data_IF_466595450140
#
_entry.id   IF_466595450140
#
_cell.length_a   1.000
_cell.length_b   1.000
_cell.length_c   1.000
_cell.angle_alpha   90.00
_cell.angle_beta   90.00
_cell.angle_gamma   90.00
#
_symmetry.space_group_name_H-M   'P 1'
#
loop_
_entity.id
_entity.type
_entity.pdbx_description
1 polymer ?
#
# COMPACT_ATOMS: atom_id res chain seq x y z
N UNK A 1 5.85 29.38 9.60
CA UNK A 1 5.01 29.12 8.42
C UNK A 1 4.79 30.24 7.79
N UNK A 2 5.16 30.37 6.62
CA UNK A 2 4.84 31.32 5.04
C UNK A 2 3.78 31.02 4.48
N UNK A 3 2.46 31.98 4.60
CA UNK A 3 1.74 32.31 3.91
C UNK A 3 1.68 32.95 2.68
N UNK A 4 1.40 32.79 1.53
CA UNK A 4 1.61 33.25 0.24
C UNK A 4 0.45 33.86 -0.04
N UNK A 5 0.02 35.33 0.13
CA UNK A 5 -0.56 36.02 0.08
C UNK A 5 -0.66 36.94 -1.14
N UNK A 6 -1.15 36.69 -2.07
CA UNK A 6 -1.04 37.61 -3.14
C UNK A 6 -2.28 39.15 -3.28
N UNK A 7 -1.70 40.27 -3.19
CA UNK A 7 -2.36 41.21 -2.82
C UNK A 7 -1.71 41.81 -3.52
N UNK A 8 -2.95 42.91 -3.88
CA UNK A 8 -3.03 44.29 -5.16
C UNK A 8 -2.18 45.11 -4.65
N UNK A 9 -1.41 46.03 -5.21
CA UNK A 9 -0.88 46.93 -4.78
C UNK A 9 -1.44 48.09 -4.35
N UNK A 10 -2.57 48.01 -4.57
CA UNK A 10 -3.62 49.08 -3.80
C UNK A 10 -4.77 47.92 -2.93
N UNK A 11 -4.51 47.60 -1.51
CA UNK A 11 -4.94 46.73 -1.03
C UNK A 11 -6.83 47.54 -0.34
N UNK A 12 -7.83 47.17 -1.11
CA UNK A 12 -8.98 47.44 -0.64
C UNK A 12 -9.80 46.91 0.16
N UNK A 13 -10.60 47.20 1.12
CA UNK A 13 -11.13 46.32 2.15
C UNK A 13 -12.69 45.44 1.26
N UNK A 14 -12.09 44.65 0.50
CA UNK A 14 -13.14 43.46 0.04
C UNK A 14 -13.30 42.30 0.53
N UNK A 15 -14.52 41.31 -0.04
CA UNK A 15 -14.91 40.01 0.57
C UNK A 15 -13.52 38.74 -0.43
N UNK A 16 -12.70 38.09 0.39
CA UNK A 16 -11.57 37.26 -0.52
C UNK A 16 -11.90 36.27 0.25
N UNK A 17 -11.82 34.77 -0.97
CA UNK A 17 -11.28 33.70 -0.76
C UNK A 17 -10.48 33.42 -0.42
N UNK A 18 -9.94 32.57 0.72
CA UNK A 18 -8.71 32.34 1.55
C UNK A 18 -8.30 30.63 0.91
N UNK A 19 -7.36 30.21 0.17
CA UNK A 19 -6.80 29.57 -0.03
C UNK A 19 -5.90 28.52 0.55
N UNK A 20 -5.95 27.39 1.44
CA UNK A 20 -5.07 26.61 2.14
C UNK A 20 -4.02 25.90 2.04
N UNK A 21 -2.97 25.82 1.22
CA UNK A 21 -2.02 24.71 1.15
C UNK A 21 -1.33 24.54 1.91
N UNK A 22 -1.50 23.08 2.74
CA UNK A 22 -1.38 22.02 3.39
C UNK A 22 -0.83 20.99 3.61
N UNK A 23 -0.22 20.32 4.14
CA UNK A 23 -0.09 19.02 4.58
C UNK A 23 -0.82 18.62 5.02
N UNK A 24 -2.23 17.10 5.44
CA UNK A 24 -2.82 16.85 6.39
C UNK A 24 -2.32 17.07 7.87
N UNK A 25 -1.10 16.54 8.51
CA UNK A 25 -0.29 16.70 9.56
C UNK A 25 -0.16 18.29 9.93
N UNK A 26 -0.17 19.20 9.27
CA UNK A 26 0.01 20.69 9.72
C UNK A 26 -1.40 21.27 9.78
N UNK A 27 -2.12 21.14 8.97
CA UNK A 27 -3.16 21.44 9.43
C UNK A 27 -4.31 20.89 10.47
N UNK A 28 -3.54 19.84 11.02
CA UNK A 28 -4.53 19.11 12.41
C UNK A 28 -4.09 19.96 13.79
N UNK A 29 -3.55 20.54 13.86
CA UNK A 29 -2.59 21.62 14.70
C UNK A 29 -3.50 22.91 14.59
N UNK A 30 -4.28 23.04 13.61
CA UNK A 30 -4.97 24.65 13.49
C UNK A 30 -6.31 24.08 13.31
N UNK A 31 -7.01 23.80 14.57
CA UNK A 31 -7.64 23.91 14.82
C UNK A 31 -8.99 24.83 14.54
N UNK A 32 -8.58 25.91 14.85
CA UNK A 32 -9.49 27.19 14.48
C UNK A 32 -9.43 27.26 12.91
N UNK A 33 -8.56 27.08 12.36
CA UNK A 33 -8.62 27.07 10.60
C UNK A 33 -9.71 25.95 9.89
N UNK A 34 -9.27 24.67 11.29
CA UNK A 34 -9.97 23.65 10.32
C UNK A 34 -12.10 23.94 10.52
N UNK A 35 -12.03 24.65 11.95
CA UNK A 35 -13.74 25.11 12.14
C UNK A 35 -14.30 26.25 11.09
N UNK A 36 -13.33 26.48 9.87
CA UNK A 36 -13.83 27.53 9.19
C UNK A 36 -13.80 27.26 7.97
N UNK A 37 -12.67 25.81 7.77
CA UNK A 37 -12.73 25.42 6.57
C UNK A 37 -13.75 25.07 5.58
N UNK A 38 -14.67 25.64 4.51
CA UNK A 38 -15.66 25.27 4.01
C UNK A 38 -16.31 24.48 3.10
N UNK A 39 -15.02 24.30 2.26
CA UNK A 39 -14.44 23.23 1.38
C UNK A 39 -13.09 22.84 1.54
N UNK A 40 -12.55 21.35 1.43
CA UNK A 40 -11.59 20.39 1.87
C UNK A 40 -11.42 19.66 0.09
N UNK A 41 -10.58 19.94 -0.63
CA UNK A 41 -10.20 19.28 -1.97
C UNK A 41 -8.59 18.70 -1.21
N UNK A 42 -8.18 17.28 -1.85
CA UNK A 42 -7.08 16.39 -1.78
C UNK A 42 -6.19 16.36 -3.31
N UNK A 43 -5.46 16.90 -3.69
CA UNK A 43 -4.61 16.67 -4.72
C UNK A 43 -4.04 15.04 -4.51
N UNK A 44 -4.21 14.20 -5.55
CA UNK A 44 -3.83 13.01 -5.53
C UNK A 44 -1.59 13.02 -5.56
N UNK A 45 -1.42 12.19 -5.65
CA UNK A 45 -0.41 11.95 -6.37
C UNK A 45 -0.26 11.55 -7.96
N UNK A 46 0.53 12.60 -8.75
CA UNK A 46 -0.49 12.57 -10.42
C UNK A 46 -0.31 10.91 -10.86
N UNK A 47 -0.98 10.56 -11.74
CA UNK A 47 -1.28 9.41 -12.11
C UNK A 47 -0.03 9.12 -13.07
N UNK A 48 0.19 7.94 -13.82
CA UNK A 48 1.30 7.96 -14.58
C UNK A 48 1.09 8.85 -15.77
N UNK A 49 -0.38 8.74 -16.54
CA UNK A 49 -0.38 9.60 -17.67
C UNK A 49 0.11 11.11 -17.33
N UNK A 50 -0.19 11.79 -16.40
CA UNK A 50 -0.09 12.71 -16.03
C UNK A 50 1.26 13.47 -16.11
N UNK A 51 2.08 12.72 -14.86
CA UNK A 51 3.71 12.25 -15.15
C UNK A 51 4.12 12.22 -16.25
N UNK A 52 4.00 11.19 -17.15
CA UNK A 52 4.33 11.02 -18.87
C UNK A 52 3.84 12.69 -19.56
N UNK A 53 2.82 13.07 -19.30
CA UNK A 53 2.10 14.14 -19.70
C UNK A 53 3.31 15.42 -19.69
N UNK A 54 3.37 15.52 -18.17
CA UNK A 54 4.26 16.66 -17.47
C UNK A 54 5.42 16.19 -18.07
N UNK A 55 6.29 15.29 -18.24
CA UNK A 55 7.95 14.96 -18.87
C UNK A 55 7.96 15.33 -20.19
N UNK A 56 7.03 15.04 -21.19
CA UNK A 56 7.00 15.66 -22.31
C UNK A 56 6.50 16.99 -22.97
N UNK A 57 6.42 17.84 -22.10
CA UNK A 57 5.78 18.94 -22.11
C UNK A 57 6.73 19.83 -21.37
N UNK A 58 7.49 19.55 -20.68
CA UNK A 58 8.32 20.36 -19.62
C UNK A 58 9.62 20.13 -20.35
N UNK A 59 10.70 21.03 -20.56
CA UNK A 59 11.45 20.98 -21.30
C UNK A 59 12.95 20.37 -20.31
N UNK A 60 13.00 20.79 -19.06
CA UNK A 60 13.79 20.48 -18.32
C UNK A 60 13.28 18.76 -17.79
N UNK A 61 12.35 18.55 -18.26
CA UNK A 61 12.33 16.73 -17.56
C UNK A 61 12.14 15.60 -19.30
N UNK A 62 12.19 16.76 -20.31
CA UNK A 62 12.75 15.34 -21.56
C UNK A 62 13.82 14.81 -21.30
N UNK A 63 14.92 14.98 -20.77
CA UNK A 63 15.62 14.84 -20.59
C UNK A 63 15.86 13.32 -19.92
N UNK A 64 14.32 12.40 -18.96
CA UNK A 64 14.20 11.60 -18.66
C UNK A 64 13.53 11.01 -19.60
N UNK A 65 14.27 9.58 -19.72
CA UNK A 65 13.52 8.94 -20.49
C UNK A 65 12.32 8.09 -19.52
N UNK A 66 11.24 7.33 -20.78
CA UNK A 66 10.27 7.15 -20.46
C UNK A 66 10.19 5.68 -19.29
N UNK A 67 10.44 4.84 -19.54
CA UNK A 67 10.99 3.85 -19.07
C UNK A 67 11.94 4.04 -17.68
N UNK A 68 12.77 4.67 -17.50
CA UNK A 68 13.22 5.49 -16.39
C UNK A 68 12.14 5.90 -14.98
N UNK A 69 11.59 6.73 -15.61
CA UNK A 69 10.26 7.67 -15.13
C UNK A 69 8.97 6.43 -14.74
N UNK A 70 8.33 5.64 -15.34
CA UNK A 70 7.94 4.11 -14.81
C UNK A 70 8.69 3.78 -13.87
N UNK A 71 9.73 3.27 -14.02
CA UNK A 71 10.54 2.63 -12.86
C UNK A 71 10.79 3.41 -11.69
N UNK A 72 10.82 4.26 -11.73
CA UNK A 72 10.37 5.42 -10.68
C UNK A 72 9.28 5.02 -9.98
N UNK A 73 8.07 5.20 -10.74
CA UNK A 73 6.69 5.56 -10.77
C UNK A 73 6.48 4.32 -9.60
N UNK A 74 6.63 3.30 -10.24
CA UNK A 74 6.26 2.06 -9.46
C UNK A 74 6.81 1.80 -8.37
N UNK A 75 8.06 2.23 -8.28
CA UNK A 75 8.43 2.49 -6.96
C UNK A 75 8.26 3.47 -5.75
N UNK A 76 7.87 4.88 -6.03
CA UNK A 76 7.79 6.11 -5.61
C UNK A 76 6.08 6.69 -5.57
N UNK A 77 5.50 5.88 -6.18
CA UNK A 77 4.13 6.39 -6.89
C UNK A 77 4.06 7.65 -7.98
N UNK A 78 3.41 8.65 -7.36
CA UNK A 78 2.72 9.62 -8.64
C UNK A 78 3.71 10.74 -8.33
N UNK A 79 4.89 10.83 -7.34
CA UNK A 79 5.23 12.33 -6.47
C UNK A 79 6.02 12.62 -7.48
N UNK A 80 5.92 13.98 -8.35
CA UNK A 80 6.58 14.41 -8.88
C UNK A 80 7.91 15.19 -8.94
N UNK A 81 7.62 15.63 -7.94
CA UNK A 81 8.97 15.54 -6.90
C UNK A 81 10.83 14.93 -7.23
N UNK A 82 10.14 13.76 -7.19
CA UNK A 82 10.67 12.08 -7.05
C UNK A 82 10.71 11.94 -8.57
N UNK A 83 10.20 11.73 -8.87
CA UNK A 83 9.66 11.21 -9.95
C UNK A 83 10.40 11.70 -11.67
N UNK A 84 10.36 13.06 -11.71
CA UNK A 84 10.99 13.78 -12.51
C UNK A 84 11.45 14.85 -11.89
N UNK A 85 11.52 15.75 -10.93
CA UNK A 85 12.38 16.95 -10.54
C UNK A 85 13.82 16.13 -10.05
N UNK A 86 13.88 15.34 -8.70
CA UNK A 86 14.99 14.83 -8.39
C UNK A 86 15.57 14.06 -8.95
N UNK A 87 15.28 13.46 -10.20
CA UNK A 87 15.32 12.48 -11.39
C UNK A 87 16.25 13.18 -12.67
N UNK A 88 15.42 14.46 -13.05
CA UNK A 88 16.21 15.32 -13.71
C UNK A 88 17.66 16.13 -13.46
N UNK A 89 17.24 16.32 -11.84
CA UNK A 89 18.54 16.74 -11.28
C UNK A 89 19.76 16.43 -11.29
N UNK A 90 19.04 14.98 -10.78
CA UNK A 90 20.66 13.82 -10.78
C UNK A 90 21.18 13.89 -12.14
N UNK A 91 20.33 13.13 -13.09
CA UNK A 91 20.43 13.14 -14.60
C UNK A 91 21.76 14.49 -14.70
N UNK A 92 21.20 15.56 -14.98
CA UNK A 92 22.17 16.69 -15.06
C UNK A 92 23.19 16.79 -14.97
N UNK A 93 23.45 16.32 -13.25
CA UNK A 93 24.91 16.02 -12.23
C UNK A 93 25.38 15.09 -12.97
N UNK A 94 25.15 13.84 -13.32
CA UNK A 94 25.60 12.50 -13.36
C UNK A 94 26.00 12.63 -15.31
N UNK A 95 25.49 13.59 -15.99
CA UNK A 95 25.74 13.58 -17.73
C UNK A 95 26.71 14.71 -17.78
N UNK A 96 27.52 15.57 -16.75
CA UNK A 96 28.26 16.66 -17.15
C UNK A 96 29.40 15.83 -16.27
N UNK A 97 29.33 14.99 -15.73
CA UNK A 97 30.48 14.12 -15.01
C UNK A 97 30.63 12.69 -16.12
N UNK A 98 29.97 12.41 -16.12
CA UNK A 98 30.26 11.17 -17.37
C UNK A 98 29.72 11.29 -18.93
N UNK A 99 30.74 12.76 -19.44
CA UNK A 99 30.08 13.04 -20.80
C UNK A 99 29.98 11.81 -21.75
N UNK A 100 30.77 10.67 -21.21
CA UNK A 100 30.65 9.54 -22.62
C UNK A 100 30.15 8.84 -21.73
N UNK A 101 29.60 8.52 -21.35
CA UNK A 101 28.62 7.21 -20.79
C UNK A 101 27.46 7.59 -20.22
N UNK A 102 26.25 8.01 -21.27
CA UNK A 102 24.82 8.35 -20.99
C UNK A 102 24.06 7.41 -20.04
N UNK A 103 24.48 5.41 -20.15
CA UNK A 103 24.10 4.71 -19.34
C UNK A 103 24.11 4.49 -18.03
N UNK A 104 25.34 4.42 -17.59
CA UNK A 104 26.14 4.80 -16.42
C UNK A 104 25.55 6.07 -15.62
N UNK A 105 25.23 7.31 -16.74
CA UNK A 105 24.56 8.57 -16.04
C UNK A 105 23.15 8.27 -15.44
N UNK A 106 22.29 7.48 -16.30
CA UNK A 106 21.02 7.34 -15.97
C UNK A 106 21.48 5.73 -14.72
N UNK A 107 22.39 5.16 -15.01
CA UNK A 107 22.20 4.32 -13.74
C UNK A 107 22.63 5.19 -12.58
N UNK A 108 23.52 6.02 -12.04
CA UNK A 108 23.83 6.59 -10.95
C UNK A 108 23.06 7.41 -10.55
N UNK A 109 22.14 8.14 -11.45
CA UNK A 109 20.81 9.11 -11.30
C UNK A 109 19.78 8.13 -10.42
N UNK A 110 19.59 6.97 -11.51
CA UNK A 110 18.87 5.81 -10.26
C UNK A 110 18.93 5.66 -9.09
N UNK A 111 20.40 5.26 -8.74
CA UNK A 111 20.84 4.65 -7.59
C UNK A 111 20.79 5.67 -6.47
N UNK A 112 21.42 7.06 -7.21
CA UNK A 112 21.27 8.48 -6.15
C UNK A 112 20.03 8.53 -5.77
N UNK A 113 18.82 8.45 -6.36
CA UNK A 113 17.46 9.03 -5.87
C UNK A 113 17.01 7.86 -4.80
N UNK A 114 17.79 6.16 -5.39
CA UNK A 114 17.11 5.00 -4.39
C UNK A 114 17.97 5.19 -2.92
N UNK A 115 18.74 6.10 -2.83
CA UNK A 115 19.64 6.17 -1.71
C UNK A 115 19.02 7.25 -0.70
N UNK A 116 18.38 7.89 -1.56
CA UNK A 116 17.61 9.37 -0.95
C UNK A 116 16.84 8.77 -0.40
N UNK A 117 15.86 7.59 -0.93
CA UNK A 117 14.64 7.23 -0.88
C UNK A 117 15.18 6.19 0.71
N UNK A 118 15.74 5.67 0.11
CA UNK A 118 16.28 4.96 1.95
C UNK A 118 16.83 5.28 2.93
N UNK A 119 17.21 6.76 2.99
CA UNK A 119 17.71 7.49 3.87
C UNK A 119 16.24 8.24 4.83
N UNK A 120 15.16 8.62 3.70
CA UNK A 120 13.84 8.76 4.37
C UNK A 120 12.95 7.72 4.57
N UNK A 121 13.13 6.80 4.43
CA UNK A 121 12.34 5.60 4.91
C UNK A 121 12.88 4.68 6.23
N UNK A 122 13.40 5.55 6.96
CA UNK A 122 13.80 5.17 8.71
C UNK A 122 12.38 4.63 9.47
N UNK A 123 12.55 4.09 9.76
CA UNK A 123 11.41 2.93 10.67
C UNK A 123 10.33 3.99 11.38
N UNK A 124 10.78 5.14 11.89
CA UNK A 124 9.75 6.08 12.57
C UNK A 124 9.04 6.60 11.34
N UNK A 125 9.85 6.67 10.40
CA UNK A 125 8.19 7.24 8.84
C UNK A 125 7.99 6.66 8.57
N UNK A 126 8.25 4.92 8.44
CA UNK A 126 7.27 4.03 8.18
C UNK A 126 6.25 3.48 9.31
N UNK A 127 6.24 3.93 10.28
CA UNK A 127 5.01 3.72 11.57
C UNK A 127 4.23 4.72 11.18
N UNK A 128 4.60 6.45 11.12
CA UNK A 128 3.55 7.14 10.34
C UNK A 128 2.87 6.65 9.29
N UNK A 129 3.72 6.45 8.49
CA UNK A 129 2.80 5.97 7.02
C UNK A 129 1.48 5.14 7.38
N UNK A 130 1.79 4.20 8.28
CA UNK A 130 0.75 2.61 8.77
C UNK A 130 -0.20 2.98 9.32
N UNK A 131 -0.03 4.56 10.32
CA UNK A 131 -0.57 5.32 11.06
C UNK A 131 -1.73 5.89 10.10
N UNK A 132 -1.90 6.28 9.15
CA UNK A 132 -2.49 7.37 8.65
C UNK A 132 -3.20 6.73 7.30
N UNK A 133 -4.47 6.68 7.25
CA UNK A 133 -5.39 6.97 5.64
C UNK A 133 -4.75 7.55 4.89
N UNK A 134 -3.50 8.24 4.99
CA UNK A 134 -3.05 9.56 4.37
C UNK A 134 -1.72 9.76 3.65
N UNK A 135 -2.26 9.51 2.28
CA UNK A 135 -1.07 9.60 1.43
C UNK A 135 -0.53 11.21 2.28
N UNK A 136 0.90 11.73 1.84
CA UNK A 136 1.11 13.52 1.70
C UNK A 136 0.34 13.73 0.81
N UNK A 137 -1.07 13.73 0.33
CA UNK A 137 -1.65 14.39 -0.27
C UNK A 137 -1.03 16.32 -0.20
N UNK A 138 -0.40 16.51 -1.07
CA UNK A 138 -0.19 18.15 -1.17
C UNK A 138 -1.76 18.82 -1.64
N UNK A 139 -2.01 19.36 -0.60
CA UNK A 139 -3.52 20.33 -1.03
C UNK A 139 -3.17 21.36 -1.77
N UNK A 140 -2.65 21.47 -2.95
CA UNK A 140 -2.95 22.59 -3.74
C UNK A 140 -4.06 23.08 -4.54
N UNK A 141 -5.17 24.11 -4.32
CA UNK A 141 -6.05 24.48 -5.28
C UNK A 141 -5.99 25.42 -6.29
N UNK A 142 -6.03 24.37 -7.31
CA UNK A 142 -5.78 25.56 -8.90
C UNK A 142 -7.39 25.47 -9.63
N UNK A 143 -8.20 26.34 -9.07
CA UNK A 143 -9.16 26.91 -10.69
C UNK A 143 -8.53 27.50 -11.69
N UNK A 144 -8.48 26.78 -12.88
CA UNK A 144 -8.51 27.65 -14.12
C UNK A 144 -9.68 26.38 -14.88
N UNK A 145 -10.50 27.43 -15.27
CA UNK A 145 -11.50 26.93 -16.31
C UNK A 145 -11.88 25.97 -16.85
N UNK A 146 -13.10 25.04 -15.99
CA UNK A 146 -13.07 24.16 -17.55
C UNK A 146 -13.17 23.12 -16.94
N UNK A 147 -14.02 21.89 -16.31
CA UNK A 147 -14.61 20.40 -16.13
C UNK A 147 -13.56 20.09 -14.94
N UNK A 148 -14.00 19.75 -13.41
CA UNK A 148 -13.92 19.15 -12.42
C UNK A 148 -13.99 17.70 -12.70
N UNK A 149 -13.47 17.02 -12.68
CA UNK A 149 -13.49 15.56 -12.67
C UNK A 149 -13.34 15.27 -10.75
N UNK A 150 -14.46 15.10 -10.14
CA UNK A 150 -14.46 14.56 -8.74
C UNK A 150 -13.93 13.24 -8.66
N UNK A 151 -13.31 13.01 -7.66
CA UNK A 151 -12.52 11.92 -7.01
C UNK A 151 -12.78 11.88 -5.38
N UNK A 152 -14.08 10.74 -5.19
CA UNK A 152 -14.27 10.71 -3.55
C UNK A 152 -12.74 10.55 -2.95
N UNK A 153 -12.48 10.68 -1.62
CA UNK A 153 -11.89 9.68 -0.49
C UNK A 153 -11.76 8.06 -0.61
N UNK A 154 -12.44 7.68 -0.87
CA UNK A 154 -12.89 6.46 -1.46
C UNK A 154 -11.70 5.80 -1.91
N UNK A 155 -11.10 6.50 -3.40
CA UNK A 155 -10.11 6.43 -4.48
C UNK A 155 -8.23 6.53 -3.97
N UNK A 156 -8.60 6.93 -2.82
CA UNK A 156 -7.13 6.84 -2.32
C UNK A 156 -6.43 5.91 -1.41
N UNK A 157 -6.01 4.61 -2.07
CA UNK A 157 -5.74 4.12 -1.42
C UNK A 157 -4.03 3.15 -2.33
N UNK A 158 -3.07 4.48 -2.23
CA UNK A 158 -1.97 3.67 -3.09
C UNK A 158 -1.34 3.15 -2.53
N UNK A 159 -0.75 2.09 -3.12
CA UNK A 159 -0.08 0.40 -2.87
C UNK A 159 1.22 1.22 -1.85
N UNK A 160 1.45 0.14 -0.48
CA UNK A 160 2.80 0.11 0.42
C UNK A 160 3.24 -0.81 -0.82
N UNK A 161 2.84 -1.97 -1.17
CA UNK A 161 3.51 -3.75 -1.60
C UNK A 161 3.96 -3.61 -1.95
N UNK A 162 4.06 -2.70 -3.78
CA UNK A 162 5.46 -2.98 -4.45
C UNK A 162 6.57 -2.52 -3.79
N UNK A 163 6.63 -1.63 -3.24
CA UNK A 163 7.95 -0.68 -2.50
C UNK A 163 8.73 -1.19 -0.95
N UNK A 164 7.83 -2.22 -0.55
CA UNK A 164 7.98 -3.21 0.53
C UNK A 164 9.36 -3.94 0.29
N UNK A 165 9.66 -4.53 -0.92
CA UNK A 165 10.53 -5.36 -1.31
C UNK A 165 11.82 -5.46 -0.96
N UNK A 166 11.69 -4.08 -0.83
CA UNK A 166 13.34 -3.10 -0.86
C UNK A 166 14.09 -2.40 0.50
N UNK A 167 13.10 -3.25 1.51
CA UNK A 167 13.25 -2.80 2.93
C UNK A 167 13.84 -3.70 3.58
N UNK A 168 15.00 -3.46 3.93
CA UNK A 168 16.59 -4.05 4.45
C UNK A 168 15.87 -5.01 5.72
N UNK A 169 16.15 -6.22 6.05
CA UNK A 169 15.83 -6.62 6.89
C UNK A 169 15.50 -6.21 8.35
N UNK A 170 16.62 -5.33 8.55
CA UNK A 170 16.81 -5.00 10.12
C UNK A 170 15.67 -3.74 9.93
N UNK A 171 15.01 -3.45 9.19
CA UNK A 171 13.71 -1.82 8.78
C UNK A 171 12.13 -2.55 9.22
N UNK A 172 12.35 -4.23 8.65
CA UNK A 172 11.18 -5.11 9.53
C UNK A 172 11.64 -5.52 10.96
N UNK A 173 12.48 -6.04 11.37
CA UNK A 173 12.29 -6.32 12.78
C UNK A 173 11.85 -4.43 13.90
N UNK A 174 12.15 -3.19 13.69
CA UNK A 174 11.86 -2.41 13.79
C UNK A 174 10.01 -2.31 13.58
N UNK A 175 9.53 -2.69 12.54
CA UNK A 175 8.32 -1.82 11.85
C UNK A 175 7.70 -2.92 12.99
N UNK A 176 8.10 -4.41 13.67
CA UNK A 176 7.75 -5.28 14.37
C UNK A 176 7.58 -4.43 15.98
N UNK A 177 8.63 -4.10 16.04
CA UNK A 177 8.87 -3.75 18.01
C UNK A 177 7.64 -2.46 17.90
N UNK A 178 7.41 -1.19 16.44
CA UNK A 178 6.55 -0.54 16.73
C UNK A 178 4.95 -1.35 16.50
N UNK A 179 4.97 -2.74 15.90
CA UNK A 179 3.15 -3.26 16.23
C UNK A 179 2.81 -4.08 17.47
N UNK A 180 4.30 -4.40 18.54
CA UNK A 180 3.62 -4.58 19.54
C UNK A 180 3.86 -3.74 20.30
N UNK A 181 4.18 -2.48 20.24
CA UNK A 181 3.88 -1.13 21.49
C UNK A 181 2.95 -0.14 20.96
N UNK A 182 2.49 -0.20 19.35
CA UNK A 182 1.56 0.82 19.26
C UNK A 182 0.36 0.44 18.35
N UNK A 183 -0.74 -0.13 19.23
CA UNK A 183 -2.06 -0.47 18.79
C UNK A 183 -2.96 0.18 17.42
N UNK A 184 -2.33 1.88 17.58
CA UNK A 184 -3.67 2.27 16.45
C UNK A 184 -3.28 1.60 14.72
N UNK A 185 -2.49 1.28 15.17
CA UNK A 185 -1.52 1.33 13.64
C UNK A 185 -1.22 -0.21 13.02
N UNK A 186 -1.38 -1.06 14.13
CA UNK A 186 -1.03 -2.53 14.29
C UNK A 186 -1.48 -3.20 13.19
N UNK A 187 -2.77 -3.25 12.42
CA UNK A 187 -3.35 -3.93 11.95
C UNK A 187 -3.01 -3.80 10.28
N UNK A 188 -2.87 -2.69 9.82
CA UNK A 188 -2.30 -2.83 8.63
C UNK A 188 -0.91 -3.06 8.24
N UNK A 189 -0.09 -2.77 9.46
CA UNK A 189 1.70 -3.36 9.12
C UNK A 189 1.62 -4.30 9.67
N UNK A 190 0.68 -5.27 9.81
CA UNK A 190 0.71 -6.83 10.11
C UNK A 190 0.52 -7.48 9.12
N UNK A 191 -0.36 -6.72 8.52
CA UNK A 191 -0.69 -7.29 6.79
C UNK A 191 0.62 -7.34 5.94
N UNK A 192 0.79 -5.75 5.98
CA UNK A 192 2.06 -6.00 5.26
C UNK A 192 3.19 -7.04 5.26
N UNK A 193 3.66 -7.10 6.64
CA UNK A 193 4.57 -7.99 7.30
C UNK A 193 4.49 -9.41 6.77
N UNK A 194 3.44 -9.47 7.00
CA UNK A 194 2.52 -10.87 6.85
C UNK A 194 2.94 -11.42 5.16
N UNK A 195 2.70 -10.38 4.24
CA UNK A 195 2.71 -10.44 2.99
C UNK A 195 4.27 -10.35 2.69
N UNK A 196 5.14 -9.92 3.15
CA UNK A 196 6.35 -9.84 3.12
C UNK A 196 6.67 -11.03 3.16
N UNK A 197 6.30 -12.35 4.66
CA UNK A 197 7.24 -13.25 4.58
C UNK A 197 6.76 -14.35 3.32
N UNK A 198 5.44 -14.48 3.48
CA UNK A 198 4.62 -15.27 2.51
C UNK A 198 5.76 -14.78 1.15
N UNK A 199 5.79 -13.92 0.66
CA UNK A 199 6.58 -13.54 -0.70
C UNK A 199 7.99 -13.82 -0.65
N UNK A 200 9.10 -13.79 0.96
CA UNK A 200 9.92 -14.87 0.98
C UNK A 200 9.50 -16.13 0.90
N UNK A 201 8.30 -16.51 1.40
CA UNK A 201 8.29 -18.19 1.27
C UNK A 201 9.12 -18.91 2.25
N UNK A 202 8.77 -20.47 2.28
CA UNK A 202 9.63 -21.13 3.05
C UNK A 202 9.81 -21.26 4.33
N UNK A 203 8.69 -20.55 4.76
CA UNK A 203 7.90 -20.77 5.91
C UNK A 203 6.96 -21.85 6.44
N UNK A 204 6.79 -22.44 7.74
CA UNK A 204 5.93 -23.07 8.38
C UNK A 204 5.35 -22.69 9.12
N UNK A 205 4.09 -23.16 9.34
CA UNK A 205 2.83 -22.33 10.33
C UNK A 205 2.08 -23.06 10.92
N UNK A 206 2.05 -22.97 12.01
CA UNK A 206 0.63 -23.44 13.30
C UNK A 206 -0.12 -23.08 12.43
N UNK A 207 -1.38 -24.41 12.24
CA UNK A 207 -2.68 -23.73 11.99
C UNK A 207 -3.92 -24.82 12.46
N UNK A 208 -4.99 -24.23 13.11
CA UNK A 208 -6.02 -24.89 13.12
C UNK A 208 -7.28 -24.49 13.06
N UNK A 209 -7.72 -25.57 12.72
CA UNK A 209 -9.59 -25.52 11.94
C UNK A 209 -10.57 -24.87 12.69
N UNK A 210 -11.19 -23.64 12.37
CA UNK A 210 -12.13 -23.00 13.40
C UNK A 210 -13.51 -24.06 13.16
N UNK A 211 -14.11 -24.50 14.19
CA UNK A 211 -15.09 -25.07 14.67
C UNK A 211 -15.07 -26.55 14.49
N UNK A 212 -13.67 -27.09 14.60
CA UNK A 212 -13.14 -28.19 14.50
C UNK A 212 -11.97 -28.53 15.63
N UNK A 213 -12.22 -29.72 16.05
CA UNK A 213 -10.55 -30.13 16.86
C UNK A 213 -9.41 -30.27 15.91
N UNK A 214 -9.57 -30.05 14.61
CA UNK A 214 -8.15 -30.34 13.64
C UNK A 214 -7.12 -29.54 14.14
N UNK A 215 -6.02 -30.00 14.53
CA UNK A 215 -4.50 -28.94 14.35
C UNK A 215 -3.54 -29.62 12.97
N UNK A 216 -2.95 -28.72 12.70
CA UNK A 216 -1.89 -29.18 11.91
C UNK A 216 -0.71 -27.92 11.02
N UNK A 217 -0.40 -28.36 10.35
CA UNK A 217 0.73 -27.18 10.06
C UNK A 217 0.23 -26.44 8.06
N UNK A 218 0.75 -25.49 8.07
CA UNK A 218 0.72 -24.81 6.56
C UNK A 218 2.27 -24.73 5.95
N UNK A 219 2.69 -25.21 5.01
CA UNK A 219 4.01 -24.55 4.54
C UNK A 219 3.80 -23.71 3.14
N UNK A 220 4.54 -22.52 3.55
CA UNK A 220 4.35 -21.34 2.47
C UNK A 220 5.61 -21.87 1.57
N UNK A 221 5.66 -22.29 0.39
CA UNK A 221 6.46 -22.49 -0.66
C UNK A 221 7.36 -21.93 -0.75
N UNK A 222 8.93 -22.14 -1.00
CA UNK A 222 10.14 -21.20 -0.91
C UNK A 222 9.51 -20.63 -2.65
N UNK A 223 10.05 -19.30 -2.15
CA UNK A 223 10.04 -18.23 -3.68
C UNK A 223 8.68 -18.61 -4.95
N UNK A 224 7.76 -18.63 -4.08
CA UNK A 224 6.83 -18.41 -4.33
C UNK A 224 6.47 -17.13 -6.06
N UNK A 225 5.95 -18.23 -7.21
CA UNK A 225 5.27 -16.69 -8.17
C UNK A 225 4.47 -15.76 -7.47
N UNK A 226 4.85 -14.60 -7.88
CA UNK A 226 4.06 -13.57 -7.22
C UNK A 226 2.89 -12.92 -8.75
N UNK A 227 1.71 -13.12 -8.18
CA UNK A 227 0.48 -12.58 -9.36
C UNK A 227 0.13 -11.40 -8.81
N UNK A 228 -0.26 -10.23 -9.59
CA UNK A 228 -1.02 -9.53 -9.22
C UNK A 228 -2.31 -9.38 -9.82
N UNK A 229 -3.65 -9.05 -8.75
CA UNK A 229 -5.02 -8.96 -9.17
C UNK A 229 -5.91 -7.84 -8.96
N UNK A 230 -6.29 -7.13 -9.89
CA UNK A 230 -7.64 -6.23 -9.38
C UNK A 230 -8.70 -6.41 -9.37
N UNK A 231 -8.97 -7.91 -9.20
CA UNK A 231 -10.61 -8.19 -8.65
C UNK A 231 -11.03 -9.72 -8.81
N UNK A 232 -12.15 -9.68 -8.35
CA UNK A 232 -12.38 -11.27 -8.17
C UNK A 232 -12.59 -12.56 -9.03
N UNK A 233 -12.51 -11.85 -10.45
CA UNK A 233 -12.37 -12.54 -11.63
C UNK A 233 -10.84 -13.12 -11.82
N UNK A 234 -9.94 -11.66 -11.80
CA UNK A 234 -8.63 -11.93 -12.15
C UNK A 234 -8.54 -12.87 -11.08
N UNK A 235 -8.50 -12.60 -9.95
CA UNK A 235 -8.33 -13.75 -8.82
C UNK A 235 -8.58 -15.41 -8.81
N UNK A 236 -9.75 -15.46 -9.65
CA UNK A 236 -10.24 -17.20 -10.40
C UNK A 236 -9.88 -17.33 -10.98
N UNK A 237 -9.03 -16.72 -11.99
CA UNK A 237 -8.03 -17.42 -12.96
C UNK A 237 -6.65 -17.42 -12.18
N UNK A 238 -5.98 -16.65 -11.65
CA UNK A 238 -4.12 -16.83 -10.89
C UNK A 238 -4.32 -17.40 -10.17
N UNK A 239 -5.67 -17.72 -9.13
CA UNK A 239 -5.20 -18.87 -8.05
C UNK A 239 -5.17 -20.13 -8.55
N UNK A 240 -5.95 -20.87 -9.43
CA UNK A 240 -5.90 -22.07 -9.57
C UNK A 240 -4.44 -22.86 -10.05
N UNK A 241 -3.15 -21.57 -9.81
CA UNK A 241 -1.71 -22.17 -10.35
C UNK A 241 -1.39 -22.83 -8.86
N UNK A 242 -0.47 -23.69 -8.59
CA UNK A 242 0.14 -24.53 -7.83
C UNK A 242 1.56 -23.29 -7.38
N UNK A 243 1.70 -22.75 -5.96
CA UNK A 243 3.03 -22.03 -5.47
C UNK A 243 3.03 -20.44 -6.42
N UNK A 244 1.60 -20.19 -6.06
CA UNK A 244 1.16 -18.91 -6.80
C UNK A 244 1.17 -18.07 -5.89
N UNK A 245 1.35 -16.92 -5.23
CA UNK A 245 0.86 -16.07 -4.59
C UNK A 245 0.38 -14.74 -5.04
N UNK A 246 -0.51 -14.29 -5.01
CA UNK A 246 -1.55 -13.49 -5.58
C UNK A 246 -1.48 -12.53 -4.68
N UNK A 247 -1.71 -11.45 -5.16
CA UNK A 247 -1.74 -10.17 -4.24
C UNK A 247 -2.61 -9.50 -5.16
N UNK A 248 -3.74 -8.73 -3.95
CA UNK A 248 -4.60 -7.44 -4.34
C UNK A 248 -3.88 -6.57 -4.96
N UNK A 249 -3.95 -6.11 -6.27
CA UNK A 249 -3.32 -4.57 -6.58
C UNK A 249 -4.45 -3.32 -6.63
N UNK A 250 -5.52 -4.23 -5.95
CA UNK A 250 -6.96 -2.91 -6.30
C UNK A 250 -7.45 -2.52 -4.14
N UNK A 251 -7.08 -2.03 -3.79
CA UNK A 251 -7.33 -1.44 -2.61
C UNK A 251 -8.83 -1.37 -1.58
N UNK A 252 -9.55 -1.66 -2.97
CA UNK A 252 -10.97 -1.72 -2.44
C UNK A 252 -11.43 -3.13 -2.43
N UNK A 253 -10.36 -3.92 -2.42
CA UNK A 253 -10.33 -5.51 -2.22
C UNK A 253 -10.03 -5.63 -0.68
N UNK A 254 -10.59 -4.68 0.50
CA UNK A 254 -10.31 -5.02 1.34
C UNK A 254 -10.35 -6.41 2.60
N UNK A 255 -11.29 -7.44 1.92
CA UNK A 255 -11.75 -8.20 2.38
C UNK A 255 -11.05 -9.37 2.67
N UNK A 256 -10.06 -9.47 1.41
CA UNK A 256 -8.69 -10.43 1.39
C UNK A 256 -7.16 -10.19 1.41
N UNK A 257 -6.31 -10.23 2.23
CA UNK A 257 -4.94 -9.84 1.85
C UNK A 257 -4.15 -10.39 1.11
N UNK A 258 -4.20 -11.56 1.04
CA UNK A 258 -3.76 -12.31 0.20
C UNK A 258 -4.34 -13.92 -0.42
N UNK A 259 -4.00 -14.41 -1.77
CA UNK A 259 -3.75 -15.81 -1.61
C UNK A 259 -2.77 -16.96 -2.28
N UNK A 260 -3.17 -18.19 -2.21
CA UNK A 260 -1.95 -18.93 -2.23
C UNK A 260 -2.92 -19.87 -2.87
N UNK A 261 -2.25 -20.09 -4.16
CA UNK A 261 -2.73 -21.85 -4.99
C UNK A 261 -2.83 -23.03 -4.72
N UNK A 262 -3.81 -23.67 -4.65
CA UNK A 262 -4.71 -23.13 -5.67
C UNK A 262 -6.32 -23.23 -5.05
N UNK A 263 -6.17 -23.25 -3.74
CA UNK A 263 -7.47 -22.64 -3.02
C UNK A 263 -7.46 -21.84 -1.69
N UNK A 264 -5.96 -21.50 -1.09
CA UNK A 264 -5.95 -21.11 0.45
C UNK A 264 -6.51 -19.55 0.09
N UNK A 265 -6.71 -18.86 0.62
CA UNK A 265 -6.91 -17.44 1.09
C UNK A 265 -6.89 -16.91 2.46
N UNK A 266 -6.39 -16.03 2.15
CA UNK A 266 -5.69 -15.17 3.61
C UNK A 266 -6.21 -13.66 4.22
N UNK A 267 -6.76 -13.61 5.34
CA UNK A 267 -7.02 -12.48 5.83
C UNK A 267 -6.31 -11.73 7.39
N UNK A 268 -5.74 -11.24 7.66
CA UNK A 268 -4.60 -11.10 8.31
C UNK A 268 -5.71 -10.05 9.48
N UNK A 269 -5.35 -10.37 10.96
CA UNK A 269 -6.25 -9.71 11.87
C UNK A 269 -5.44 -9.30 12.99
N UNK A 270 -5.42 -8.51 13.37
CA UNK A 270 -5.09 -8.42 14.61
C UNK A 270 -5.95 -8.47 16.09
N UNK A 271 -7.37 -8.49 15.80
CA UNK A 271 -8.58 -8.51 16.37
C UNK A 271 -9.11 -9.71 16.62
N UNK A 272 -9.43 -9.94 17.99
CA UNK A 272 -10.02 -11.84 18.57
C UNK A 272 -10.86 -12.14 17.32
N UNK A 273 -11.61 -11.04 17.03
CA UNK A 273 -13.03 -11.27 16.34
C UNK A 273 -13.07 -10.51 14.95
N UNK A 274 -13.12 -11.33 13.95
CA UNK A 274 -13.17 -10.87 12.56
C UNK A 274 -14.21 -11.31 11.57
N UNK A 275 -15.59 -10.84 12.39
CA UNK A 275 -16.71 -11.05 11.35
C UNK A 275 -16.69 -11.27 9.72
N UNK A 276 -17.21 -11.73 9.52
CA UNK A 276 -17.07 -11.91 7.52
C UNK A 276 -18.40 -11.21 7.13
N UNK A 277 -18.16 -9.61 6.71
CA UNK A 277 -19.34 -9.13 6.03
C UNK A 277 -19.62 -9.57 4.79
N UNK A 278 -20.84 -9.00 4.32
CA UNK A 278 -21.55 -9.27 2.68
C UNK A 278 -20.44 -8.97 1.91
N UNK A 279 -19.32 -8.03 1.74
CA UNK A 279 -18.47 -8.04 0.92
C UNK A 279 -17.54 -9.01 0.77
N UNK A 280 -17.10 -9.92 1.98
CA UNK A 280 -16.57 -11.15 1.97
C UNK A 280 -16.92 -12.77 1.47
N UNK A 281 -18.29 -12.67 1.90
CA UNK A 281 -19.34 -13.53 1.34
C UNK A 281 -19.25 -13.42 -0.70
N UNK A 282 -19.56 -11.98 -1.16
CA UNK A 282 -19.79 -12.07 -2.45
C UNK A 282 -18.61 -12.27 -3.15
N UNK A 283 -17.20 -12.45 -2.97
CA UNK A 283 -16.02 -12.13 -3.67
C UNK A 283 -15.62 -13.80 -3.39
N UNK A 284 -15.97 -14.57 -2.13
CA UNK A 284 -15.50 -15.66 -2.08
C UNK A 284 -16.18 -16.37 -2.52
N UNK A 285 -17.87 -16.19 -2.67
CA UNK A 285 -18.59 -16.83 -3.92
C UNK A 285 -18.73 -16.68 -5.31
N UNK A 286 -18.21 -15.47 -5.97
CA UNK A 286 -17.44 -15.49 -7.36
C UNK A 286 -16.56 -16.71 -7.54
N UNK A 287 -15.38 -16.31 -6.34
CA UNK A 287 -14.26 -17.44 -6.39
C UNK A 287 -14.58 -18.76 -6.79
N UNK A 288 -15.19 -18.92 -5.91
CA UNK A 288 -15.82 -20.49 -5.77
C UNK A 288 -16.77 -21.13 -7.06
N UNK A 289 -17.05 -20.28 -7.35
CA UNK A 289 -18.02 -20.22 -8.63
C UNK A 289 -17.25 -20.07 -9.74
N UNK A 290 -16.21 -19.65 -9.80
CA UNK A 290 -15.13 -18.97 -11.21
C UNK A 290 -14.03 -19.78 -11.08
N UNK A 291 -13.56 -20.40 -9.81
CA UNK A 291 -12.10 -20.70 -10.12
C UNK A 291 -12.53 -22.27 -10.83
N UNK A 292 -13.33 -23.02 -10.59
CA UNK A 292 -13.75 -24.38 -10.58
C UNK A 292 -12.99 -25.11 -9.16
N UNK A 293 -13.01 -24.52 -8.18
CA UNK A 293 -12.19 -25.19 -6.84
C UNK A 293 -13.57 -25.78 -5.91
N UNK A 294 -13.40 -27.08 -5.52
CA UNK A 294 -14.28 -27.97 -4.99
C UNK A 294 -14.53 -27.41 -3.64
N UNK A 295 -13.72 -26.83 -3.36
CA UNK A 295 -12.82 -26.15 -1.97
C UNK A 295 -12.26 -25.30 -1.65
N UNK A 296 -12.80 -24.12 -0.67
CA UNK A 296 -11.69 -22.89 -0.60
C UNK A 296 -11.34 -22.91 1.02
N UNK A 297 -9.95 -22.74 1.29
CA UNK A 297 -9.73 -22.62 3.05
C UNK A 297 -9.46 -21.37 2.84
N UNK A 298 -10.43 -20.94 3.85
CA UNK A 298 -10.37 -19.32 4.28
C UNK A 298 -9.36 -19.07 6.00
N UNK A 299 -8.02 -19.03 5.51
CA UNK A 299 -7.27 -18.30 6.74
C UNK A 299 -7.10 -17.18 7.13
N UNK A 300 -7.42 -16.90 8.79
CA UNK A 300 -6.66 -15.89 9.49
C UNK A 300 -5.35 -16.31 10.18
N UNK A 301 -4.58 -15.19 9.60
CA UNK A 301 -3.63 -15.24 10.38
C UNK A 301 -4.09 -14.31 11.18
N UNK A 302 -2.99 -14.52 12.56
CA UNK A 302 -3.34 -14.17 13.34
C UNK A 302 -1.93 -13.97 14.48
N UNK A 303 -1.60 -13.22 15.75
CA UNK A 303 -0.89 -13.13 16.47
C UNK A 303 -1.09 -14.33 17.40
N UNK A 304 0.22 -14.93 18.12
CA UNK A 304 0.55 -16.12 18.48
C UNK A 304 -1.00 -15.67 19.95
N UNK A 305 -0.81 -14.56 20.40
CA UNK A 305 -1.69 -14.15 21.72
C UNK A 305 -2.94 -13.93 21.32
N UNK A 306 -3.85 -14.53 20.31
CA UNK A 306 -5.13 -14.21 19.93
C UNK A 306 -5.58 -15.84 19.51
N UNK A 307 -4.07 -16.64 18.78
CA UNK A 307 -4.41 -17.88 18.73
C UNK A 307 -4.66 -19.02 19.29
N UNK A 308 -4.80 -19.10 20.19
CA UNK A 308 -5.46 -20.06 21.28
C UNK A 308 -7.10 -19.82 20.93
N UNK A 309 -7.76 -18.77 21.49
CA UNK A 309 -8.99 -18.59 21.72
C UNK A 309 -9.62 -18.07 20.55
N UNK A 310 -8.99 -17.64 19.08
CA UNK A 310 -9.47 -17.57 18.10
C UNK A 310 -10.46 -18.51 17.65
N UNK A 311 -11.71 -17.61 17.64
CA UNK A 311 -12.94 -18.70 17.13
C UNK A 311 -13.49 -18.80 15.75
N UNK A 312 -14.31 -19.24 15.32
CA UNK A 312 -15.11 -19.37 13.75
C UNK A 312 -15.62 -17.95 13.78
N UNK A 313 -15.63 -17.49 12.81
CA UNK A 313 -15.84 -15.89 12.59
C UNK A 313 -17.16 -15.94 11.10
N UNK A 314 -18.30 -15.88 11.95
CA UNK A 314 -19.94 -15.77 11.14
C UNK A 314 -19.96 -17.16 10.75
N UNK A 315 -21.44 -17.52 10.12
CA UNK A 315 -21.87 -18.43 9.55
C UNK A 315 -22.04 -18.19 7.79
N UNK A 316 -21.70 -19.06 7.27
CA UNK A 316 -20.98 -19.30 6.22
C UNK A 316 -22.59 -19.81 5.64
N UNK A 317 -23.68 -18.75 4.79
CA UNK A 317 -24.93 -19.48 4.11
C UNK A 317 -24.88 -20.44 2.80
N UNK A 318 -25.38 -21.39 2.64
CA UNK A 318 -25.53 -22.12 1.66
C UNK A 318 -24.58 -22.81 0.81
N UNK A 319 -24.30 -21.96 -0.52
CA UNK A 319 -23.05 -22.67 -1.07
C UNK A 319 -21.53 -22.37 -0.77
N UNK A 320 -21.65 -21.57 0.63
CA UNK A 320 -20.43 -21.48 1.06
C UNK A 320 -19.94 -22.51 2.15
N UNK A 321 -21.11 -23.54 2.10
CA UNK A 321 -20.38 -24.60 3.09
C UNK A 321 -19.12 -25.01 2.75
N UNK A 322 -18.60 -24.75 1.42
CA UNK A 322 -17.44 -25.81 0.86
C UNK A 322 -16.31 -24.68 1.08
N UNK A 323 -16.23 -23.88 2.18
CA UNK A 323 -15.08 -22.72 2.71
C UNK A 323 -14.95 -23.35 4.33
N UNK A 324 -13.40 -23.42 4.15
CA UNK A 324 -13.48 -23.84 5.62
C UNK A 324 -12.34 -22.98 6.24
N UNK A 325 -12.86 -22.56 7.46
CA UNK A 325 -12.34 -21.41 8.10
C UNK A 325 -10.91 -22.31 8.96
N UNK A 326 -9.97 -21.32 9.17
CA UNK A 326 -8.86 -21.54 9.57
C UNK A 326 -8.01 -20.49 10.17
N UNK A 327 -7.56 -20.86 11.91
CA UNK A 327 -6.50 -19.72 12.14
C UNK A 327 -5.22 -20.39 11.54
N UNK A 328 -4.35 -19.44 11.53
CA UNK A 328 -2.95 -19.62 11.15
C UNK A 328 -2.36 -18.40 11.76
N UNK A 329 -1.49 -19.24 13.04
CA UNK A 329 -0.49 -18.69 14.30
C UNK A 329 0.55 -17.97 13.71
N UNK A 330 0.76 -16.81 13.80
CA UNK A 330 1.46 -15.71 13.44
C UNK A 330 2.56 -15.39 14.91
N UNK A 331 3.97 -15.81 14.57
CA UNK A 331 4.57 -15.00 16.09
C UNK A 331 5.19 -14.08 15.48
N UNK A 332 4.98 -13.05 16.27
CA UNK A 332 5.05 -11.32 16.00
C UNK A 332 6.36 -11.33 17.21
N UNK A 333 6.66 -11.67 18.11
CA UNK A 333 7.47 -11.77 19.23
C UNK A 333 9.14 -12.36 18.31
N UNK A 334 8.57 -13.60 18.02
CA UNK A 334 9.77 -14.57 17.17
C UNK A 334 10.43 -13.23 15.93
N UNK A 335 9.55 -12.34 15.62
CA UNK A 335 9.70 -11.92 14.16
C UNK A 335 10.45 -10.78 14.25
N UNK A 336 10.29 -10.47 15.55
CA UNK A 336 10.64 -8.84 16.15
C UNK A 336 12.36 -9.05 16.87
N UNK A 337 12.69 -10.02 16.92
CA UNK A 337 14.30 -10.37 17.67
C UNK A 337 15.36 -11.05 16.06
N UNK A 338 14.71 -11.02 14.76
CA UNK A 338 15.35 -11.23 13.64
C UNK A 338 15.77 -12.75 13.44
N UNK A 339 15.26 -13.60 13.68
CA UNK A 339 15.12 -15.25 12.90
C UNK A 339 14.64 -15.43 11.77
#
# INVERSE_FOLDING_TARGET
TWYLAESPDNPALVSVKTIISESPLTIQNCKEVMERIVWTYYMPPWNLDELENCRSCVEKFKIIDKDLMKKLYDKIGGVPRYALEKLADALHFYWRLLEDDPEEAKKKAYQHIQRVIHQVWNTVTLGQFFDNKRFPTITAIYSTAGQLRTTRDSDFKSHPDSNLQEIGEGAWADILQNIVFDPRSSGRMFGSHVAHIFRKGGYTFEIKELGASTSGYLQIPPKPLVELFEDAEELSRVIRAENTLCIPNNPKFLCLDLALGPNKLFQATMNADHPLGQSHLDIIQKILAQSGQSELHLYFVVPTKHYADFKLQGDLPGALGKVRQFALKFDTEAASIGM
#
